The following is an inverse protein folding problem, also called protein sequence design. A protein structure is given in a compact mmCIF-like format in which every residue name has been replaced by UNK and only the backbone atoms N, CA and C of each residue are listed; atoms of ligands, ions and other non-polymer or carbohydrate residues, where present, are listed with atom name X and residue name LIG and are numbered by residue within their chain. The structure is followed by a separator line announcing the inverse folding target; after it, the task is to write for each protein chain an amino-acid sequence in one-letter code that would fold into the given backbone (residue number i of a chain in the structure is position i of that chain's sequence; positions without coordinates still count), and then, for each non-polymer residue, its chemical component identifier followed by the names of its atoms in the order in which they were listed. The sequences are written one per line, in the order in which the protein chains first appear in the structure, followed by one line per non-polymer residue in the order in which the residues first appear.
data_IF_617284678132
#
_entry.id   IF_617284678132
#
_cell.length_a   1.000
_cell.length_b   1.000
_cell.length_c   1.000
_cell.angle_alpha   90.00
_cell.angle_beta   90.00
_cell.angle_gamma   90.00
#
_symmetry.space_group_name_H-M   'P 1'
#
loop_
_entity.id
_entity.type
_entity.pdbx_description
1 polymer ?
#
# COMPACT_ATOMS: atom_id res chain seq x y z
N UNK A 1 -12.79 22.19 -4.80
CA UNK A 1 -13.15 22.28 -6.47
C UNK A 1 -12.79 20.83 -6.92
N UNK A 2 -13.23 20.45 -7.45
CA UNK A 2 -12.80 19.10 -8.30
C UNK A 2 -12.23 19.49 -9.51
N UNK A 3 -10.79 19.32 -9.73
CA UNK A 3 -9.99 19.33 -10.07
C UNK A 3 -10.18 18.15 -11.71
N UNK A 4 -11.25 18.87 -12.77
CA UNK A 4 -11.81 18.02 -13.66
C UNK A 4 -10.10 17.89 -14.43
N UNK A 5 -9.60 16.70 -14.55
CA UNK A 5 -8.74 16.17 -14.94
C UNK A 5 -8.71 16.67 -16.67
N UNK A 6 -8.62 17.34 -17.57
CA UNK A 6 -9.28 17.59 -19.25
C UNK A 6 -8.87 16.57 -19.96
N UNK A 7 -7.98 15.34 -19.38
CA UNK A 7 -6.79 14.58 -20.30
C UNK A 7 -8.00 13.28 -20.01
N UNK A 8 -8.93 13.28 -19.27
CA UNK A 8 -10.15 12.33 -19.06
C UNK A 8 -10.68 11.75 -20.56
N UNK A 9 -10.06 10.03 -20.36
CA UNK A 9 -10.84 9.69 -21.83
C UNK A 9 -12.36 9.77 -21.87
N UNK A 10 -12.96 9.83 -21.21
CA UNK A 10 -14.28 9.77 -20.79
C UNK A 10 -14.75 10.60 -19.55
N UNK A 11 -14.89 11.58 -19.32
CA UNK A 11 -14.94 12.32 -18.21
C UNK A 11 -16.61 12.01 -17.50
N UNK A 12 -17.00 11.52 -18.50
CA UNK A 12 -18.33 10.83 -17.83
C UNK A 12 -19.11 9.86 -17.07
N UNK A 13 -17.48 9.19 -17.20
CA UNK A 13 -17.55 7.72 -16.70
C UNK A 13 -16.29 7.62 -16.05
N UNK A 14 -15.41 8.11 -15.32
CA UNK A 14 -14.29 8.27 -14.48
C UNK A 14 -13.77 7.12 -14.23
N UNK A 15 -12.62 6.51 -14.46
CA UNK A 15 -11.94 5.12 -13.84
C UNK A 15 -12.30 5.40 -12.14
N UNK A 16 -12.40 4.39 -11.29
CA UNK A 16 -12.45 4.71 -9.89
C UNK A 16 -11.46 3.34 -9.30
N UNK A 17 -10.66 3.99 -8.76
CA UNK A 17 -9.94 3.74 -7.33
C UNK A 17 -10.18 3.80 -6.21
N UNK A 18 -10.39 2.58 -5.32
CA UNK A 18 -10.00 2.09 -3.79
C UNK A 18 -8.84 2.12 -3.43
N UNK A 19 -8.12 3.47 -2.82
CA UNK A 19 -7.14 3.34 -2.14
C UNK A 19 -7.60 2.53 -0.51
N UNK A 20 -6.48 1.21 -0.28
CA UNK A 20 -6.62 1.04 1.23
C UNK A 20 -5.56 1.27 2.03
N UNK A 21 -5.60 2.41 3.23
CA UNK A 21 -4.22 2.36 4.23
C UNK A 21 -4.87 1.39 5.50
N UNK A 22 -4.14 1.20 5.90
CA UNK A 22 -3.91 0.10 7.43
C UNK A 22 -4.40 1.47 8.66
N UNK A 23 -5.52 0.54 8.98
CA UNK A 23 -5.41 1.33 10.90
C UNK A 23 -4.97 1.28 11.66
N UNK A 24 -4.76 1.98 12.70
CA UNK A 24 -3.37 2.33 13.73
C UNK A 24 -3.34 1.09 14.06
N UNK A 25 -2.15 0.73 14.09
CA UNK A 25 -1.58 -0.62 15.09
C UNK A 25 -0.56 -0.06 15.84
N UNK A 26 -0.05 -1.17 16.87
CA UNK A 26 1.53 -1.41 17.95
C UNK A 26 2.01 -2.87 17.33
N UNK A 27 3.36 -2.37 16.76
CA UNK A 27 4.15 -3.40 16.97
C UNK A 27 4.07 -4.20 18.20
N UNK A 28 4.18 -5.79 18.11
CA UNK A 28 4.52 -6.53 19.06
C UNK A 28 5.83 -6.73 19.22
N UNK A 29 7.06 -6.22 17.96
CA UNK A 29 8.61 -6.66 18.52
C UNK A 29 8.91 -5.22 19.01
N UNK A 30 8.79 -3.63 18.64
CA UNK A 30 9.28 -2.65 19.17
C UNK A 30 8.20 -2.10 20.32
N UNK A 31 6.89 -2.32 19.98
CA UNK A 31 6.04 -1.40 21.34
C UNK A 31 5.60 0.05 20.30
N UNK A 32 6.41 -0.19 19.37
CA UNK A 32 5.71 1.36 19.17
C UNK A 32 4.63 1.42 18.29
N UNK A 33 4.05 2.65 18.22
CA UNK A 33 2.83 2.91 17.27
C UNK A 33 2.83 2.81 15.80
N UNK A 34 2.40 2.49 15.44
CA UNK A 34 2.36 2.15 14.07
C UNK A 34 1.09 2.14 12.94
N UNK A 35 1.23 2.94 11.40
CA UNK A 35 0.67 3.03 10.97
C UNK A 35 0.46 2.68 9.13
N UNK A 36 -0.21 3.69 8.72
CA UNK A 36 0.27 3.64 7.07
C UNK A 36 1.66 4.49 6.19
N UNK A 37 2.13 4.29 5.46
CA UNK A 37 2.96 5.35 5.08
C UNK A 37 2.51 6.51 4.07
N UNK A 38 2.61 7.71 4.27
CA UNK A 38 2.34 9.27 3.72
C UNK A 38 2.40 8.70 1.86
N UNK A 39 3.44 8.45 1.67
CA UNK A 39 4.15 8.12 0.06
C UNK A 39 3.37 7.73 -0.35
N UNK A 40 3.40 6.32 0.01
CA UNK A 40 2.52 5.41 -0.54
C UNK A 40 0.83 5.46 -0.66
N UNK A 41 0.35 6.42 0.20
CA UNK A 41 -1.52 7.13 -0.19
C UNK A 41 -1.31 8.04 -1.10
N UNK A 42 0.03 9.19 -1.08
CA UNK A 42 -0.55 10.38 -1.49
C UNK A 42 0.31 10.57 -2.84
N UNK A 43 1.59 9.60 -3.00
CA UNK A 43 1.59 9.75 -4.53
C UNK A 43 0.89 9.35 -5.86
N UNK A 44 0.34 7.72 -5.02
CA UNK A 44 -0.85 7.26 -6.22
C UNK A 44 -2.09 8.22 -6.11
N UNK A 45 -2.54 8.73 -5.12
CA UNK A 45 -3.99 9.35 -4.95
C UNK A 45 -3.44 10.62 -5.96
N UNK A 46 -2.42 11.07 -5.89
CA UNK A 46 -2.29 12.37 -7.09
C UNK A 46 -2.16 11.80 -8.45
N UNK A 47 -1.46 10.59 -8.27
CA UNK A 47 -1.42 10.32 -10.31
C UNK A 47 -2.80 10.14 -10.46
N UNK A 48 -3.68 9.05 -9.89
CA UNK A 48 -4.87 8.71 -10.43
C UNK A 48 -5.72 10.26 -10.74
N UNK A 49 -5.73 11.15 -9.41
CA UNK A 49 -6.70 12.17 -9.56
C UNK A 49 -5.99 13.05 -10.98
N UNK A 50 -4.58 13.08 -11.23
CA UNK A 50 -4.30 13.76 -12.17
C UNK A 50 -4.88 13.33 -13.66
N UNK A 51 -5.14 11.73 -13.61
CA UNK A 51 -5.41 10.87 -15.05
C UNK A 51 -6.90 11.43 -14.75
N UNK A 52 -7.33 11.84 -13.98
CA UNK A 52 -8.79 12.20 -14.45
C UNK A 52 -9.59 11.15 -12.98
N UNK A 53 -9.31 9.84 -12.95
CA UNK A 53 -9.95 9.20 -11.76
C UNK A 53 -10.13 9.68 -10.69
N UNK A 54 -11.48 9.10 -9.91
CA UNK A 54 -11.96 9.01 -8.98
C UNK A 54 -11.59 8.27 -8.00
N UNK A 55 -10.97 8.85 -6.79
CA UNK A 55 -10.22 8.09 -5.74
C UNK A 55 -11.15 8.15 -4.39
N UNK A 56 -11.38 6.96 -3.86
CA UNK A 56 -11.79 6.86 -2.66
C UNK A 56 -10.46 6.11 -1.35
N UNK A 57 -10.97 6.53 -0.28
CA UNK A 57 -9.91 5.92 0.67
C UNK A 57 -10.71 4.93 1.49
N UNK A 58 -10.01 4.02 1.93
CA UNK A 58 -10.85 3.25 3.17
C UNK A 58 -9.36 2.58 3.71
N UNK A 59 -9.99 1.77 5.21
CA UNK A 59 -9.06 0.98 5.74
C UNK A 59 -10.30 -0.25 6.46
N UNK A 60 -9.21 -0.82 6.77
CA UNK A 60 -10.26 -1.98 7.47
C UNK A 60 -11.40 -1.99 8.03
N UNK A 61 -11.03 -1.37 9.13
CA UNK A 61 -12.08 -0.97 10.21
C UNK A 61 -12.78 0.54 9.59
N UNK A 62 -12.77 1.30 8.73
CA UNK A 62 -13.17 2.81 8.75
C UNK A 62 -12.18 3.33 10.07
N UNK A 63 -13.50 4.88 9.87
CA UNK A 63 -12.37 5.59 10.96
C UNK A 63 -10.96 6.24 10.72
N UNK A 64 -10.88 7.04 11.90
CA UNK A 64 -9.02 7.46 11.37
C UNK A 64 -8.37 7.02 11.48
N UNK A 65 -7.17 7.18 10.87
CA UNK A 65 -6.00 6.43 9.93
C UNK A 65 -5.17 7.31 10.70
N UNK A 66 -3.62 6.68 11.28
CA UNK A 66 -2.63 7.91 11.33
C UNK A 66 -1.68 6.79 10.90
N UNK A 67 -0.50 7.47 10.12
CA UNK A 67 1.14 7.55 9.34
C UNK A 67 1.59 7.10 10.12
N UNK A 68 2.97 6.32 10.09
CA UNK A 68 4.38 6.12 10.83
C UNK A 68 4.23 7.42 10.99
N UNK A 69 4.94 8.06 12.23
CA UNK A 69 5.42 8.80 12.27
C UNK A 69 6.59 9.29 11.30
N UNK A 70 8.01 8.58 11.05
CA UNK A 70 9.13 8.44 9.77
C UNK A 70 8.58 9.03 8.54
N UNK A 71 7.16 8.84 8.19
CA UNK A 71 6.51 8.42 7.02
C UNK A 71 6.04 10.48 6.43
N UNK A 72 6.24 11.40 8.08
CA UNK A 72 5.76 12.75 7.80
C UNK A 72 6.57 13.39 7.07
N UNK A 73 6.94 14.18 6.22
CA UNK A 73 7.88 15.18 5.89
C UNK A 73 8.37 16.08 7.02
N UNK A 74 7.58 16.32 8.05
CA UNK A 74 7.77 17.19 9.39
C UNK A 74 8.75 16.53 10.51
N UNK A 75 8.31 14.91 10.44
CA UNK A 75 9.15 14.51 11.55
C UNK A 75 10.86 15.20 11.73
N UNK A 76 10.93 14.90 13.06
CA UNK A 76 12.25 14.91 13.62
C UNK A 76 13.80 14.32 13.18
N UNK A 77 13.03 13.16 12.14
CA UNK A 77 13.83 12.13 11.86
C UNK A 77 14.51 12.37 10.24
N UNK A 78 13.46 13.57 9.76
CA UNK A 78 13.75 14.34 8.83
C UNK A 78 13.88 13.56 7.46
N UNK A 79 13.63 11.85 7.50
CA UNK A 79 13.35 11.00 6.35
C UNK A 79 12.86 11.11 4.81
N UNK A 80 11.64 11.95 5.26
CA UNK A 80 10.67 12.13 4.04
C UNK A 80 11.06 13.90 4.11
N UNK A 81 11.51 14.64 4.58
CA UNK A 81 11.60 16.00 4.66
C UNK A 81 11.56 16.46 2.96
N UNK A 82 12.00 15.94 1.63
CA UNK A 82 11.52 16.34 0.48
C UNK A 82 10.52 15.73 -0.19
N UNK A 83 9.36 15.16 0.69
CA UNK A 83 8.54 14.99 -0.39
C UNK A 83 7.40 16.27 0.17
N UNK A 84 7.18 16.92 -1.15
CA UNK A 84 6.36 17.99 -0.86
C UNK A 84 4.97 17.20 -1.34
N UNK A 85 4.54 16.19 -2.29
CA UNK A 85 3.40 15.38 -2.31
C UNK A 85 3.12 15.43 -0.93
N UNK A 86 3.33 14.55 0.09
CA UNK A 86 2.89 14.57 1.16
C UNK A 86 2.83 15.54 2.38
N UNK A 87 3.43 16.53 1.99
CA UNK A 87 3.56 17.57 2.83
C UNK A 87 2.35 18.61 2.34
N UNK A 88 2.30 18.69 0.75
CA UNK A 88 1.08 19.05 0.36
C UNK A 88 -0.72 18.43 0.96
N UNK A 89 -0.39 17.31 0.78
CA UNK A 89 -2.01 16.33 1.09
C UNK A 89 -1.92 16.85 2.68
N UNK A 90 -1.11 16.63 2.93
CA UNK A 90 -1.30 16.51 4.57
C UNK A 90 -1.80 18.15 5.54
N UNK A 91 -1.04 19.59 4.65
CA UNK A 91 -1.58 20.89 4.42
C UNK A 91 -2.86 21.37 4.04
N UNK A 92 -3.72 20.23 3.52
CA UNK A 92 -5.18 20.49 2.89
C UNK A 92 -5.96 19.76 3.93
N UNK A 93 -6.26 20.45 4.61
CA UNK A 93 -8.01 20.20 5.81
C UNK A 93 -8.55 19.25 5.11
N UNK A 94 -9.10 19.39 3.62
CA UNK A 94 -10.00 18.77 2.99
C UNK A 94 -10.03 17.38 2.54
N UNK A 95 -8.29 17.25 2.33
CA UNK A 95 -7.63 15.95 2.39
C UNK A 95 -7.49 14.96 2.85
N UNK A 96 -7.22 16.16 4.64
CA UNK A 96 -7.02 15.12 5.66
C UNK A 96 -8.31 14.71 6.29
N UNK A 97 -9.22 15.07 5.95
CA UNK A 97 -10.97 14.51 6.27
C UNK A 97 -10.52 13.25 5.95
N UNK A 98 -10.35 12.88 4.62
CA UNK A 98 -10.57 11.47 4.12
C UNK A 98 -9.77 10.50 4.99
N UNK A 99 -8.40 10.94 5.85
CA UNK A 99 -7.74 9.88 6.34
C UNK A 99 -8.24 9.72 7.76
N UNK A 100 -9.08 10.94 8.20
CA UNK A 100 -9.65 11.22 9.55
C UNK A 100 -10.88 10.27 9.36
N UNK A 101 -11.55 10.47 7.91
CA UNK A 101 -12.72 9.45 8.74
C UNK A 101 -12.82 8.36 7.15
N UNK A 102 -12.06 7.56 7.01
CA UNK A 102 -11.85 6.73 6.11
C UNK A 102 -13.17 5.84 5.90
N UNK A 103 -13.59 5.25 5.56
CA UNK A 103 -14.85 4.23 4.61
C UNK A 103 -14.16 2.59 5.24
N UNK A 104 -15.07 2.10 5.63
CA UNK A 104 -14.33 0.33 5.80
C UNK A 104 -14.35 -0.07 4.61
N UNK A 105 -13.48 -1.06 4.52
CA UNK A 105 -13.18 -1.52 2.87
C UNK A 105 -14.63 -2.63 2.75
N UNK A 106 -15.73 -2.59 3.96
CA UNK A 106 -17.15 -3.65 3.48
C UNK A 106 -17.85 -2.61 2.99
N UNK A 107 -17.84 -1.17 2.57
CA UNK A 107 -17.92 0.04 1.62
C UNK A 107 -17.99 -0.43 0.57
N UNK A 108 -17.11 -1.05 0.06
CA UNK A 108 -16.19 -1.12 -1.31
C UNK A 108 -17.19 -2.06 -2.14
N UNK A 109 -18.11 -1.40 -2.72
CA UNK A 109 -19.27 -2.18 -4.19
C UNK A 109 -18.32 -2.47 -5.11
N UNK A 110 -17.71 -3.67 -5.25
CA UNK A 110 -16.62 -4.25 -6.35
C UNK A 110 -17.01 -3.73 -7.52
N UNK A 111 -18.99 -3.09 -8.34
CA UNK A 111 -18.95 -3.05 -9.36
C UNK A 111 -18.86 -1.55 -9.69
N UNK A 112 -18.51 -0.68 -8.62
CA UNK A 112 -18.24 1.07 -8.88
C UNK A 112 -16.57 1.15 -9.00
N UNK A 113 -15.59 0.20 -8.63
CA UNK A 113 -14.29 0.45 -8.31
C UNK A 113 -13.56 -0.62 -9.71
N UNK A 114 -12.64 0.47 -10.41
CA UNK A 114 -11.66 -0.34 -11.35
C UNK A 114 -10.47 -1.26 -10.80
N UNK A 115 -10.35 -1.05 -9.82
CA UNK A 115 -8.77 -0.87 -8.67
C UNK A 115 -9.14 -1.25 -7.22
N UNK A 116 -8.43 -2.07 -6.66
CA UNK A 116 -7.77 -1.96 -5.26
C UNK A 116 -6.37 -1.47 -5.63
N UNK A 117 -5.90 -0.02 -4.53
CA UNK A 117 -4.38 -0.67 -3.98
C UNK A 117 -4.51 -0.35 -2.47
N UNK A 118 -3.72 -1.21 -1.93
CA UNK A 118 -3.37 -1.74 -0.84
C UNK A 118 -2.02 -1.25 0.08
N UNK A 119 -2.33 0.39 0.26
CA UNK A 119 -0.45 0.55 0.68
C UNK A 119 0.27 0.12 1.87
N UNK A 120 1.53 0.25 2.44
CA UNK A 120 1.44 -0.15 3.25
C UNK A 120 1.79 0.99 4.69
N UNK A 121 3.28 1.22 5.51
CA UNK A 121 3.79 1.36 5.96
C UNK A 121 3.57 0.24 7.13
N UNK A 122 3.99 0.41 8.17
CA UNK A 122 4.05 -1.25 9.41
C UNK A 122 3.12 -1.48 9.46
N UNK A 123 2.11 -0.78 10.08
CA UNK A 123 1.09 -1.35 10.35
C UNK A 123 0.40 -2.75 9.87
N UNK A 124 0.39 -2.93 8.52
CA UNK A 124 -0.25 -4.19 7.96
C UNK A 124 0.36 -5.43 8.07
N UNK A 125 1.93 -5.17 9.04
CA UNK A 125 2.83 -6.39 9.50
C UNK A 125 2.16 -6.81 10.53
N UNK A 126 1.14 -6.17 11.49
CA UNK A 126 0.91 -6.16 12.67
C UNK A 126 -0.71 -6.31 12.79
N UNK A 127 -1.20 -6.28 11.68
CA UNK A 127 -2.48 -6.08 11.46
C UNK A 127 -3.81 -7.23 10.38
N UNK A 128 -3.09 -7.12 9.69
CA UNK A 128 -3.68 -7.47 7.94
C UNK A 128 -3.79 -9.53 8.79
N UNK A 129 -3.16 -10.05 9.31
CA UNK A 129 -3.69 -11.13 9.62
C UNK A 129 -5.10 -11.52 10.20
N UNK A 130 -5.52 -10.50 10.83
CA UNK A 130 -7.10 -9.88 11.16
C UNK A 130 -7.98 -9.39 10.45
N UNK A 131 -7.57 -8.67 9.07
CA UNK A 131 -8.29 -7.90 8.34
C UNK A 131 -8.93 -8.89 7.41
N UNK A 132 -9.50 -10.11 7.65
CA UNK A 132 -10.44 -11.23 7.01
C UNK A 132 -11.20 -10.17 5.54
N UNK A 133 -11.71 -9.04 6.13
CA UNK A 133 -12.48 -8.44 5.18
C UNK A 133 -11.92 -7.70 4.07
N UNK A 134 -10.71 -7.91 4.37
CA UNK A 134 -9.86 -6.91 3.69
C UNK A 134 -9.33 -7.62 2.47
N UNK A 135 -8.83 -9.11 2.99
CA UNK A 135 -8.61 -10.01 2.70
C UNK A 135 -9.35 -10.69 1.37
N UNK A 136 -10.36 -10.69 1.93
CA UNK A 136 -11.45 -11.59 0.68
C UNK A 136 -11.84 -10.25 -0.38
N UNK A 137 -11.88 -9.21 0.12
CA UNK A 137 -12.14 -8.01 -0.92
C UNK A 137 -11.13 -7.57 -1.99
N UNK A 138 -9.60 -7.61 -1.37
CA UNK A 138 -8.78 -8.05 -2.37
C UNK A 138 -8.34 -9.16 -3.79
N UNK A 139 -9.32 -10.34 -2.98
CA UNK A 139 -9.06 -11.75 -4.07
C UNK A 139 -10.86 -11.14 -4.59
N UNK A 140 -11.55 -10.67 -4.35
CA UNK A 140 -12.50 -10.63 -4.61
C UNK A 140 -12.25 -9.82 -5.96
N UNK A 141 -11.65 -8.60 -6.23
CA UNK A 141 -11.23 -7.61 -7.06
C UNK A 141 -10.24 -8.54 -8.04
N UNK A 142 -9.40 -9.53 -7.53
CA UNK A 142 -8.83 -10.15 -8.54
C UNK A 142 -9.08 -11.04 -9.14
N UNK A 143 -9.90 -12.39 -9.01
CA UNK A 143 -10.79 -13.05 -9.24
C UNK A 143 -11.98 -12.51 -10.51
N UNK A 144 -12.77 -10.98 -10.07
CA UNK A 144 -13.61 -10.35 -10.95
C UNK A 144 -12.69 -9.74 -12.55
N UNK A 145 -11.29 -10.12 -12.12
CA UNK A 145 -10.12 -9.72 -13.26
C UNK A 145 -9.64 -8.44 -13.36
N UNK A 146 -10.54 -7.35 -12.08
CA UNK A 146 -10.27 -6.10 -11.58
C UNK A 146 -8.72 -6.00 -11.07
N UNK A 147 -8.09 -4.83 -11.33
CA UNK A 147 -6.62 -4.65 -10.65
C UNK A 147 -6.80 -4.76 -9.24
N UNK A 148 -6.12 -5.49 -8.70
CA UNK A 148 -5.77 -5.87 -7.53
C UNK A 148 -4.18 -5.37 -7.34
N UNK A 149 -3.98 -4.56 -6.39
CA UNK A 149 -2.70 -3.58 -6.38
C UNK A 149 -1.90 -3.86 -4.64
N UNK A 150 -0.78 -3.65 -4.12
CA UNK A 150 0.04 -3.62 -3.32
C UNK A 150 1.28 -3.15 -3.41
N UNK A 151 1.50 -2.39 -2.54
CA UNK A 151 2.89 -1.73 -2.35
C UNK A 151 3.72 -2.04 -1.32
N UNK A 152 4.85 -1.99 -0.42
CA UNK A 152 5.25 -2.10 0.02
C UNK A 152 5.41 -2.92 1.47
N UNK A 153 5.09 -2.69 2.92
CA UNK A 153 4.65 -3.76 3.63
C UNK A 153 2.79 -4.07 3.14
N UNK A 154 2.25 -3.21 2.72
CA UNK A 154 0.39 -3.58 2.21
C UNK A 154 0.63 -4.88 0.84
N UNK A 155 2.15 -5.53 0.51
CA UNK A 155 2.14 -6.49 0.16
C UNK A 155 2.21 -7.57 1.35
N UNK A 156 1.80 -7.75 2.42
CA UNK A 156 1.56 -8.89 3.59
C UNK A 156 0.34 -9.23 3.05
N UNK A 157 -0.68 -8.31 2.37
CA UNK A 157 -1.95 -8.61 2.17
C UNK A 157 -1.69 -10.32 1.31
N UNK A 158 -0.52 -10.21 0.67
CA UNK A 158 -0.48 -11.89 -0.23
C UNK A 158 -0.31 -12.85 0.24
N UNK A 159 -0.10 -13.35 1.94
CA UNK A 159 0.18 -13.87 2.47
C UNK A 159 -1.28 -14.44 2.69
N UNK A 160 -2.31 -13.45 3.15
CA UNK A 160 -3.34 -14.24 3.32
C UNK A 160 -4.55 -14.85 2.26
N UNK A 161 -4.18 -13.76 1.40
CA UNK A 161 -4.93 -13.98 -0.21
C UNK A 161 -5.21 -15.32 -0.58
N UNK A 162 -6.07 -15.97 -0.83
CA UNK A 162 -6.97 -17.27 -1.01
C UNK A 162 -7.87 -17.28 -1.92
N UNK A 163 -7.19 -17.96 -2.94
CA UNK A 163 -8.34 -17.65 -4.43
C UNK A 163 -9.76 -18.49 -4.29
N UNK A 164 -10.63 -18.73 -4.46
CA UNK A 164 -11.82 -19.15 -4.53
C UNK A 164 -11.31 -21.07 -4.26
N UNK A 165 -10.90 -21.29 -5.28
CA UNK A 165 -10.25 -22.97 -5.16
C UNK A 165 -9.26 -23.04 -3.76
N UNK A 166 -9.00 -22.08 -3.07
CA UNK A 166 -8.16 -22.43 -2.22
C UNK A 166 -6.42 -22.45 -2.60
N UNK A 167 -6.52 -22.11 -3.18
CA UNK A 167 -4.76 -21.90 -3.48
C UNK A 167 -4.35 -20.53 -3.21
N UNK A 168 -2.97 -20.07 -3.18
CA UNK A 168 -2.71 -18.68 -2.64
C UNK A 168 -2.63 -18.12 -3.93
N UNK A 169 -2.67 -16.57 -3.57
CA UNK A 169 -3.15 -16.05 -5.20
C UNK A 169 -2.00 -15.99 -5.64
N UNK A 170 -0.80 -15.59 -4.79
CA UNK A 170 0.33 -15.23 -5.13
C UNK A 170 1.58 -16.23 -5.31
N UNK A 171 0.60 -18.03 -5.41
CA UNK A 171 1.32 -18.72 -6.51
C UNK A 171 1.70 -18.55 -7.62
N UNK A 172 2.59 -18.80 -8.33
CA UNK A 172 3.40 -18.77 -9.59
C UNK A 172 3.47 -17.71 -10.48
N UNK A 173 3.05 -16.22 -9.68
CA UNK A 173 3.10 -14.95 -9.88
C UNK A 173 4.14 -14.45 -9.58
N UNK A 174 4.78 -13.24 -10.36
CA UNK A 174 6.01 -12.61 -10.62
C UNK A 174 4.97 -11.43 -9.51
N UNK A 175 6.09 -11.16 -8.25
CA UNK A 175 5.92 -10.30 -7.58
C UNK A 175 6.48 -9.70 -6.81
N UNK A 176 7.20 -8.54 -6.27
CA UNK A 176 7.53 -7.83 -5.56
C UNK A 176 7.17 -6.89 -4.15
N UNK A 177 7.71 -6.61 -2.98
CA UNK A 177 7.35 -6.37 -1.99
C UNK A 177 8.26 -5.14 -1.03
N UNK A 178 7.80 -5.25 -0.01
CA UNK A 178 9.23 -4.59 1.39
C UNK A 178 10.48 -5.80 1.09
N UNK A 179 11.22 -5.76 0.38
CA UNK A 179 12.38 -6.69 0.08
C UNK A 179 13.23 -7.08 1.37
N UNK A 180 13.47 -8.02 1.28
CA UNK A 180 14.62 -8.32 2.82
C UNK A 180 16.15 -7.16 2.74
N UNK A 181 16.42 -6.70 1.57
CA UNK A 181 17.86 -6.06 2.10
C UNK A 181 17.27 -4.35 2.34
N UNK A 182 15.42 -4.18 2.51
CA UNK A 182 15.38 -2.93 3.05
C UNK A 182 14.67 -3.43 4.63
N UNK A 183 14.37 -4.39 4.80
CA UNK A 183 14.39 -4.99 6.36
C UNK A 183 15.50 -5.03 6.70
N UNK A 184 16.68 -5.91 6.32
CA UNK A 184 18.23 -5.46 6.63
C UNK A 184 18.75 -4.32 6.93
N UNK A 185 18.59 -3.27 6.31
CA UNK A 185 18.77 -1.55 6.36
C UNK A 185 17.87 -1.56 7.47
N UNK A 186 16.85 -1.57 7.97
CA UNK A 186 16.24 -0.98 8.83
C UNK A 186 15.89 -1.77 10.46
N UNK A 187 16.57 -3.08 10.36
CA UNK A 187 17.22 -3.92 11.56
C UNK A 187 18.39 -3.60 12.18
N UNK A 188 19.50 -3.03 11.10
CA UNK A 188 21.02 -2.68 11.33
C UNK A 188 20.77 -1.01 11.16
N UNK A 189 19.81 0.12 11.65
CA UNK A 189 19.34 0.93 11.86
C UNK A 189 19.11 1.06 13.33
N UNK A 190 18.05 0.59 13.63
CA UNK A 190 17.43 0.62 14.77
C UNK A 190 18.48 -0.73 15.59
N UNK A 191 18.90 -1.42 15.60
CA UNK A 191 20.34 -2.03 16.16
C UNK A 191 21.30 -1.20 16.78
N UNK A 192 21.77 -0.22 15.09
CA UNK A 192 22.50 0.70 15.57
C UNK A 192 22.47 1.96 16.93
N UNK A 193 21.40 2.22 16.58
CA UNK A 193 20.19 3.02 17.80
C UNK A 193 20.33 2.31 19.19
N UNK A 194 20.57 0.82 19.17
CA UNK A 194 20.15 0.30 20.53
C UNK A 194 18.90 0.12 21.14
N UNK A 195 18.19 0.29 20.08
CA UNK A 195 16.18 -0.05 20.38
C UNK A 195 15.69 -1.19 19.93
N UNK A 196 16.55 -1.93 19.84
CA UNK A 196 16.58 -3.34 19.69
C UNK A 196 18.03 -3.90 20.02
N UNK A 197 17.38 -5.09 20.70
CA UNK A 197 18.82 -6.26 20.35
C UNK A 197 18.88 -6.91 18.81
N UNK A 198 20.47 -7.23 19.00
CA UNK A 198 20.88 -7.90 17.27
C UNK A 198 20.10 -9.11 17.19
N UNK A 199 19.34 -9.87 17.71
CA UNK A 199 18.86 -10.91 18.23
C UNK A 199 17.19 -10.95 17.47
N UNK A 200 16.68 -9.59 17.65
CA UNK A 200 15.02 -9.01 17.30
C UNK A 200 15.47 -8.70 15.80
N UNK A 201 14.10 -8.59 15.55
CA UNK A 201 14.00 -8.19 14.02
C UNK A 201 12.61 -6.66 14.21
N UNK A 202 12.73 -5.83 13.44
CA UNK A 202 11.54 -4.60 13.13
C UNK A 202 10.38 -5.32 13.34
N UNK A 203 10.17 -6.09 11.75
CA UNK A 203 9.19 -7.09 11.73
C UNK A 203 9.08 -8.41 12.02
N UNK A 204 7.81 -8.57 12.48
CA UNK A 204 7.87 -10.16 13.10
C UNK A 204 7.64 -11.17 11.99
N UNK A 205 7.83 -10.90 10.57
CA UNK A 205 8.09 -11.72 9.72
C UNK A 205 8.43 -11.28 8.10
N UNK A 206 9.21 -11.60 7.03
CA UNK A 206 9.50 -10.99 5.85
C UNK A 206 8.76 -11.33 4.43
N UNK A 207 8.16 -10.01 4.22
CA UNK A 207 7.58 -10.80 3.27
C UNK A 207 7.92 -10.72 2.39
N UNK A 208 9.07 -10.80 1.77
CA UNK A 208 10.04 -11.69 0.60
C UNK A 208 9.89 -13.28 0.78
N UNK A 209 10.39 -13.33 2.16
CA UNK A 209 10.81 -14.88 2.76
C UNK A 209 9.72 -15.54 2.40
N UNK A 210 8.36 -15.28 3.15
CA UNK A 210 6.76 -15.58 3.15
C UNK A 210 6.32 -16.04 1.73
N UNK A 211 6.37 -14.81 1.01
CA UNK A 211 6.14 -14.88 -0.19
C UNK A 211 6.35 -15.61 -1.62
N UNK A 212 7.96 -16.04 -1.23
CA UNK A 212 8.47 -17.41 -1.87
C UNK A 212 8.19 -18.87 -1.64
N UNK A 213 8.05 -18.69 0.02
CA UNK A 213 7.43 -20.08 0.38
C UNK A 213 6.05 -20.29 0.14
N UNK A 214 5.77 -19.15 -0.35
CA UNK A 214 3.75 -19.69 -1.14
C UNK A 214 4.08 -19.82 -2.40
N UNK A 215 5.19 -20.07 -3.51
CA UNK A 215 5.58 -20.36 -4.58
C UNK A 215 5.53 -19.10 -5.39
N UNK A 216 5.80 -17.78 -5.03
CA UNK A 216 5.62 -16.61 -5.82
C UNK A 216 6.90 -16.68 -6.51
N UNK A 217 7.24 -15.93 -7.68
CA UNK A 217 8.28 -15.44 -7.72
C UNK A 217 8.84 -13.71 -7.44
N UNK A 218 10.02 -13.78 -6.65
CA UNK A 218 9.75 -12.20 -5.91
C UNK A 218 10.86 -12.07 -6.54
N UNK A 219 10.88 -10.86 -7.15
CA UNK A 219 12.20 -10.08 -7.96
C UNK A 219 11.61 -8.53 -7.20
N UNK A 220 12.96 -7.82 -6.74
CA UNK A 220 13.66 -6.55 -6.35
C UNK A 220 14.32 -5.86 -7.48
N UNK A 221 14.68 -4.52 -7.45
CA UNK A 221 14.90 -3.96 -7.92
C UNK A 221 16.66 -3.45 -6.80
N UNK A 222 17.00 -3.72 -5.83
CA UNK A 222 17.89 -2.94 -4.93
C UNK A 222 17.47 -1.88 -3.98
N UNK A 223 18.04 -1.69 -3.15
CA UNK A 223 18.02 -0.83 -2.06
C UNK A 223 17.62 0.64 -1.95
N UNK A 224 15.88 1.11 -1.74
CA UNK A 224 15.78 2.56 -1.83
C UNK A 224 15.28 2.57 -3.16
N UNK A 225 15.43 1.57 -4.14
CA UNK A 225 14.97 2.28 -5.91
C UNK A 225 13.54 1.95 -5.96
N UNK A 226 12.44 2.72 -6.03
CA UNK A 226 11.78 2.78 -6.78
C UNK A 226 11.26 1.62 -7.90
N UNK A 227 10.04 0.61 -7.81
CA UNK A 227 9.91 -0.41 -8.52
C UNK A 227 8.65 -1.06 -8.14
N UNK A 228 7.63 -1.36 -9.57
CA UNK A 228 6.45 -1.99 -9.55
C UNK A 228 6.67 -2.79 -10.52
N UNK A 229 6.05 -3.86 -10.71
CA UNK A 229 5.57 -4.74 -11.34
C UNK A 229 3.82 -5.47 -11.60
N UNK A 230 4.17 -5.50 -12.92
CA UNK A 230 2.42 -6.32 -13.19
C UNK A 230 2.40 -7.52 -13.28
N UNK A 231 2.12 -8.89 -12.93
CA UNK A 231 1.47 -10.09 -13.60
C UNK A 231 -0.02 -10.27 -13.85
N UNK A 232 -1.04 -10.04 -15.18
CA UNK A 232 -2.00 -9.98 -15.13
C UNK A 232 -2.84 -8.30 -14.78
N UNK A 233 -3.37 -8.68 -13.88
CA UNK A 233 -3.96 -7.72 -12.95
C UNK A 233 -3.72 -7.51 -11.60
N UNK A 234 -2.74 -8.43 -10.86
CA UNK A 234 -1.70 -8.10 -9.98
C UNK A 234 -0.70 -7.32 -10.16
N UNK A 235 -0.97 -6.22 -9.19
CA UNK A 235 0.38 -5.18 -9.22
C UNK A 235 1.02 -4.85 -8.24
N UNK A 236 2.35 -5.23 -8.36
CA UNK A 236 3.01 -4.69 -6.74
C UNK A 236 4.19 -3.38 -6.62
N UNK A 237 4.61 -3.07 -5.98
CA UNK A 237 5.42 -2.30 -5.70
C UNK A 237 6.40 -2.56 -4.71
N UNK A 238 7.73 -2.14 -5.08
CA UNK A 238 8.28 -2.71 -3.54
C UNK A 238 8.92 -2.12 -2.49
N UNK A 239 8.80 -0.80 -2.28
CA UNK A 239 8.98 0.36 -1.18
C UNK A 239 7.81 1.82 -1.43
N UNK A 240 8.43 2.14 -0.26
CA UNK A 240 7.84 3.66 -0.02
C UNK A 240 7.85 4.46 -1.89
N UNK A 241 8.97 4.73 -1.79
CA UNK A 241 9.62 5.03 -3.85
C UNK A 241 8.86 4.42 -4.69
N UNK A 242 8.14 3.69 -4.41
CA UNK A 242 7.58 2.80 -6.06
C UNK A 242 6.05 3.70 -5.89
N UNK A 243 5.29 4.31 -4.82
CA UNK A 243 4.01 4.92 -5.15
C UNK A 243 3.26 5.30 -6.44
N UNK A 244 4.23 6.02 -7.14
CA UNK A 244 4.13 6.70 -8.28
C UNK A 244 4.07 5.55 -9.49
N UNK A 245 5.17 4.90 -9.32
CA UNK A 245 5.02 3.97 -10.70
C UNK A 245 4.29 2.65 -10.90
N UNK A 246 3.79 2.20 -9.92
CA UNK A 246 2.78 1.65 -9.09
C UNK A 246 1.42 1.65 -9.67
N UNK A 247 1.35 3.42 -9.69
CA UNK A 247 -0.05 4.31 -9.86
C UNK A 247 0.25 4.11 -11.55
N UNK A 248 1.15 4.47 -11.92
CA UNK A 248 1.42 4.62 -13.64
C UNK A 248 1.05 3.41 -14.13
N UNK A 249 1.73 2.34 -13.74
CA UNK A 249 1.72 0.65 -14.20
C UNK A 249 -0.43 0.68 -14.21
N UNK A 250 -0.92 0.49 -13.24
CA UNK A 250 -2.25 0.87 -12.90
C UNK A 250 -3.04 1.79 -14.18
N UNK A 251 -2.80 2.90 -14.13
CA UNK A 251 -3.49 3.86 -15.44
C UNK A 251 -2.96 2.91 -16.26
N UNK A 252 -1.92 2.59 -16.64
CA UNK A 252 -1.94 1.48 -18.38
C UNK A 252 -2.83 0.96 -18.59
N UNK A 253 -3.15 -0.20 -17.23
CA UNK A 253 -3.49 -1.25 -17.49
C UNK A 253 -5.13 -0.91 -17.35
N UNK A 254 -5.14 0.08 -16.75
CA UNK A 254 -6.95 0.30 -16.98
C UNK A 254 -7.02 1.28 -18.23
N UNK A 255 -6.28 1.34 -19.15
CA UNK A 255 -6.27 1.82 -20.83
C UNK A 255 -6.36 2.87 -21.03
N UNK A 256 -5.45 3.87 -20.61
CA UNK A 256 -4.76 5.17 -21.46
C UNK A 256 -4.38 4.69 -22.73
#
# INVERSE_FOLDING_TARGET
MSHKNLNSVNPSKPKRVAIVIANPAVSTTTGWPVGFWWSELTHPFYKFSEAGYEVEIFSPLGGKCEADAMSNPDDVTQWQREDLISRGFIGDSELMKLVENTKSVDEIDLNKFDAIVVAGGQAPMFSYDKAENLQKKFVEFFEAGKIAAALCHGTAILRYAKLSNGEYLVKGKTVTGFANIEEDFADEAVWGMGLLPKDKHVMPWRIEDELKILGANFIQAGLWKGFAIRDGNLITGQQNFSGGETADIIIKALGE
#
